data_IF_158753281396
#
_entry.id   IF_158753281396
#
_cell.length_a   1.000
_cell.length_b   1.000
_cell.length_c   1.000
_cell.angle_alpha   90.00
_cell.angle_beta   90.00
_cell.angle_gamma   90.00
#
_symmetry.space_group_name_H-M   'P 1'
#
loop_
_entity.id
_entity.type
_entity.pdbx_description
1 polymer ?
#
# COMPACT_ATOMS: atom_id res chain seq x y z
N UNK A 1 28.67 -39.98 -35.78
CA UNK A 1 27.54 -39.94 -35.05
C UNK A 1 27.80 -39.80 -33.69
N UNK A 2 28.37 -39.06 -32.98
CA UNK A 2 29.01 -39.01 -31.77
C UNK A 2 28.13 -38.15 -30.48
N UNK A 3 27.71 -38.84 -30.02
CA UNK A 3 27.04 -38.25 -28.79
C UNK A 3 27.75 -38.03 -27.53
N UNK A 4 27.78 -36.40 -27.59
CA UNK A 4 28.70 -35.81 -26.70
C UNK A 4 27.53 -35.35 -25.01
N UNK A 5 27.64 -35.47 -24.21
CA UNK A 5 26.91 -35.40 -22.90
C UNK A 5 26.89 -33.51 -23.16
N UNK A 6 25.30 -33.06 -23.13
CA UNK A 6 25.06 -31.90 -23.24
C UNK A 6 24.76 -31.74 -21.45
N UNK A 7 25.74 -30.88 -21.19
CA UNK A 7 25.35 -30.09 -19.78
C UNK A 7 24.21 -29.07 -19.78
N UNK A 8 23.41 -29.64 -19.03
CA UNK A 8 22.22 -28.33 -19.16
C UNK A 8 22.65 -27.50 -17.72
N UNK A 9 23.25 -26.04 -18.56
CA UNK A 9 23.62 -25.33 -17.16
C UNK A 9 22.05 -24.88 -16.71
N UNK A 10 21.55 -24.64 -15.38
CA UNK A 10 20.60 -24.08 -14.75
C UNK A 10 20.34 -22.88 -15.15
N UNK A 11 19.10 -21.69 -15.64
CA UNK A 11 18.93 -20.46 -15.73
C UNK A 11 19.46 -19.74 -14.40
N UNK A 12 20.84 -19.92 -13.69
CA UNK A 12 21.27 -18.70 -12.99
C UNK A 12 22.43 -18.17 -14.06
N UNK A 13 22.74 -16.84 -13.65
CA UNK A 13 24.04 -15.93 -14.02
C UNK A 13 24.99 -16.65 -13.75
N UNK A 14 26.41 -16.63 -14.66
CA UNK A 14 27.82 -17.09 -14.11
C UNK A 14 27.99 -16.20 -12.99
N UNK A 15 28.39 -16.14 -12.00
CA UNK A 15 28.97 -15.49 -11.02
C UNK A 15 29.78 -14.73 -11.52
N UNK A 16 30.07 -13.24 -11.81
CA UNK A 16 30.88 -12.40 -12.38
C UNK A 16 31.59 -11.82 -10.82
N UNK A 17 33.25 -12.46 -10.91
CA UNK A 17 34.16 -11.60 -9.35
C UNK A 17 34.19 -10.28 -9.96
N UNK A 18 33.38 -9.20 -9.60
CA UNK A 18 32.96 -7.93 -9.59
C UNK A 18 31.86 -7.54 -8.41
N UNK A 19 31.92 -6.44 -7.92
CA UNK A 19 31.43 -5.77 -7.08
C UNK A 19 29.94 -6.12 -7.74
N UNK A 20 29.66 -6.33 -8.54
CA UNK A 20 27.65 -5.99 -9.30
C UNK A 20 27.30 -7.13 -9.32
N UNK A 21 27.56 -7.91 -8.33
CA UNK A 21 26.66 -9.23 -8.13
C UNK A 21 25.21 -8.96 -7.59
N UNK A 22 24.24 -9.11 -7.68
CA UNK A 22 22.84 -8.84 -6.97
C UNK A 22 23.08 -9.07 -5.58
N UNK A 23 23.01 -7.90 -4.25
CA UNK A 23 22.75 -8.32 -3.25
C UNK A 23 21.67 -8.29 -2.57
N UNK A 24 20.97 -9.40 -2.85
CA UNK A 24 20.07 -9.67 -1.99
C UNK A 24 19.89 -9.14 -0.46
N UNK A 25 19.18 -8.11 -0.15
CA UNK A 25 19.05 -7.59 1.46
C UNK A 25 19.38 -8.64 2.56
N UNK A 26 19.76 -9.73 2.60
CA UNK A 26 19.51 -10.73 3.13
C UNK A 26 20.02 -12.24 2.41
N UNK A 27 21.39 -11.30 2.01
CA UNK A 27 22.31 -12.92 2.08
C UNK A 27 23.14 -13.24 3.29
N UNK A 28 23.12 -14.49 3.24
CA UNK A 28 24.14 -14.62 4.75
C UNK A 28 25.05 -14.82 4.35
N UNK A 29 25.57 -15.11 3.32
CA UNK A 29 27.32 -15.21 3.14
C UNK A 29 27.75 -13.26 3.42
N UNK A 30 27.26 -12.59 3.21
CA UNK A 30 27.63 -11.06 3.51
C UNK A 30 28.38 -10.55 4.27
N UNK A 31 29.26 -10.02 4.37
CA UNK A 31 29.95 -9.34 5.31
C UNK A 31 29.16 -8.05 6.29
N UNK A 32 28.39 -8.03 6.85
CA UNK A 32 27.91 -6.93 7.38
C UNK A 32 26.25 -7.39 8.22
N UNK A 33 26.12 -8.77 8.53
CA UNK A 33 25.33 -9.40 9.13
C UNK A 33 25.63 -8.81 10.97
N UNK A 34 24.56 -8.28 11.42
CA UNK A 34 24.66 -8.25 12.87
C UNK A 34 25.19 -9.96 13.68
N UNK A 35 25.62 -9.74 14.72
CA UNK A 35 26.01 -11.13 15.19
C UNK A 35 24.71 -11.92 15.52
N UNK A 36 24.66 -13.26 14.82
CA UNK A 36 23.57 -14.26 15.44
C UNK A 36 23.35 -14.12 16.85
N UNK A 37 24.06 -13.82 17.83
CA UNK A 37 23.36 -13.74 19.56
C UNK A 37 22.81 -12.31 19.37
N UNK A 38 23.55 -11.46 18.37
CA UNK A 38 22.86 -10.15 18.68
C UNK A 38 21.04 -10.11 18.51
N UNK A 39 21.06 -10.58 17.09
CA UNK A 39 19.94 -11.04 16.20
C UNK A 39 18.73 -11.38 17.22
N UNK A 40 19.35 -12.89 17.89
CA UNK A 40 18.71 -13.28 19.04
C UNK A 40 18.44 -12.79 20.50
N UNK A 41 19.11 -11.64 20.89
CA UNK A 41 18.98 -11.08 21.90
C UNK A 41 18.33 -9.74 21.73
N UNK A 42 18.05 -9.04 20.41
CA UNK A 42 16.99 -8.36 19.41
C UNK A 42 15.55 -8.85 19.39
N UNK A 43 15.58 -10.24 18.83
CA UNK A 43 14.58 -11.03 19.17
C UNK A 43 13.28 -11.25 20.09
N UNK A 44 14.49 -11.39 21.27
CA UNK A 44 14.05 -12.10 22.78
C UNK A 44 13.61 -10.44 23.97
N UNK A 45 13.82 -9.20 23.05
CA UNK A 45 13.69 -8.45 23.53
C UNK A 45 11.90 -7.84 22.72
N UNK A 46 11.80 -8.30 21.44
CA UNK A 46 10.63 -8.59 21.24
C UNK A 46 9.32 -9.71 21.67
N UNK A 47 9.90 -10.15 22.25
CA UNK A 47 9.03 -11.65 22.79
C UNK A 47 9.15 -12.61 22.14
N UNK A 48 7.95 -13.30 22.83
CA UNK A 48 7.83 -14.87 21.93
C UNK A 48 7.45 -14.80 21.10
N UNK A 49 7.74 -15.64 19.80
CA UNK A 49 7.57 -15.75 18.44
C UNK A 49 6.07 -15.67 17.88
N UNK A 50 5.08 -16.00 18.91
CA UNK A 50 3.75 -15.88 18.41
C UNK A 50 3.21 -14.00 18.81
N UNK A 51 4.06 -13.25 19.38
CA UNK A 51 3.90 -12.12 19.79
C UNK A 51 4.45 -11.17 18.60
N UNK A 52 6.17 -11.33 18.58
CA UNK A 52 6.78 -11.26 17.30
C UNK A 52 5.87 -11.06 16.37
N UNK A 53 5.81 -12.21 15.88
CA UNK A 53 4.73 -12.52 14.41
C UNK A 53 3.67 -11.59 14.56
N UNK A 54 3.05 -10.95 15.75
CA UNK A 54 1.64 -10.49 15.56
C UNK A 54 2.24 -8.99 15.56
N UNK A 55 3.42 -8.68 15.84
CA UNK A 55 3.90 -7.40 15.93
C UNK A 55 4.65 -6.67 14.53
N UNK A 56 5.42 -8.20 13.81
CA UNK A 56 5.65 -7.57 12.29
C UNK A 56 4.88 -8.70 11.02
N UNK A 57 3.59 -9.08 11.96
CA UNK A 57 2.72 -10.14 10.42
C UNK A 57 1.89 -8.95 10.10
N UNK A 58 2.15 -8.36 8.73
CA UNK A 58 1.70 -7.20 8.13
C UNK A 58 0.64 -8.26 7.25
N UNK A 59 -0.25 -8.13 7.70
CA UNK A 59 -1.84 -8.95 7.34
C UNK A 59 -1.56 -8.15 5.98
N UNK A 60 -2.12 -8.56 4.79
CA UNK A 60 -2.33 -7.45 3.83
C UNK A 60 -4.08 -7.45 3.88
N UNK A 61 -4.50 -6.68 3.71
CA UNK A 61 -6.31 -6.33 3.37
C UNK A 61 -6.93 -7.75 2.33
N UNK A 62 -7.72 -8.57 2.64
CA UNK A 62 -8.14 -9.50 1.81
C UNK A 62 -8.98 -8.67 0.24
N UNK A 63 -8.85 -9.49 -0.62
CA UNK A 63 -9.27 -8.90 -2.05
C UNK A 63 -10.35 -8.19 -2.21
N UNK A 64 -11.63 -9.09 -1.30
CA UNK A 64 -12.98 -8.43 -0.96
C UNK A 64 -12.90 -7.58 0.01
N UNK A 65 -12.13 -7.31 0.83
CA UNK A 65 -12.34 -6.60 1.56
C UNK A 65 -11.69 -5.06 1.29
N UNK A 66 -10.88 -5.29 0.47
CA UNK A 66 -10.15 -4.12 -0.57
C UNK A 66 -11.35 -3.85 -0.76
N UNK A 67 -12.22 -4.48 -1.68
CA UNK A 67 -13.20 -4.11 -2.79
C UNK A 67 -14.44 -2.89 -2.12
N UNK A 68 -14.64 -3.40 -0.98
CA UNK A 68 -15.59 -3.04 0.06
C UNK A 68 -15.14 -1.46 0.85
N UNK A 69 -13.69 -1.94 1.07
CA UNK A 69 -13.12 -0.57 1.93
C UNK A 69 -13.24 0.66 1.09
N UNK A 70 -13.16 -0.20 -0.77
CA UNK A 70 -12.93 1.48 -1.41
C UNK A 70 -14.16 2.19 -2.01
N UNK A 71 -15.16 1.16 -2.14
CA UNK A 71 -16.49 1.42 -2.67
C UNK A 71 -17.16 2.12 -0.95
N UNK A 72 -16.68 1.81 -0.47
CA UNK A 72 -17.29 2.38 1.14
C UNK A 72 -17.00 3.94 1.26
N UNK A 73 -15.86 4.34 0.72
CA UNK A 73 -15.22 5.59 0.35
C UNK A 73 -15.39 6.28 -0.63
N UNK A 74 -16.34 5.87 -1.88
CA UNK A 74 -16.81 6.26 -2.86
C UNK A 74 -15.92 6.18 -3.90
N UNK A 75 -14.98 4.82 -4.40
CA UNK A 75 -14.19 4.57 -5.37
C UNK A 75 -15.56 3.42 -6.20
N UNK A 76 -15.36 3.78 -7.45
CA UNK A 76 -16.11 2.87 -8.57
C UNK A 76 -15.15 1.98 -8.70
N UNK A 77 -15.35 0.73 -8.08
CA UNK A 77 -14.90 -0.45 -8.22
C UNK A 77 -15.05 -1.79 -9.24
N UNK A 78 -15.92 -0.66 -10.16
CA UNK A 78 -16.40 -1.44 -11.51
C UNK A 78 -15.88 -1.06 -12.69
N UNK A 79 -15.05 0.50 -12.43
CA UNK A 79 -15.11 1.06 -13.43
C UNK A 79 -13.84 0.39 -14.76
N UNK A 80 -14.24 0.43 -16.03
CA UNK A 80 -13.08 -0.02 -16.48
C UNK A 80 -12.47 0.72 -17.47
N UNK A 81 -12.70 2.26 -16.92
CA UNK A 81 -11.62 3.43 -17.66
C UNK A 81 -10.33 2.74 -17.71
N UNK A 82 -9.28 3.03 -18.86
CA UNK A 82 -7.80 3.24 -18.34
C UNK A 82 -7.56 4.11 -17.35
N UNK A 83 -6.47 3.14 -16.65
CA UNK A 83 -6.00 3.82 -15.54
C UNK A 83 -7.29 4.13 -14.50
N UNK A 84 -8.10 3.82 -13.85
CA UNK A 84 -9.25 3.91 -12.94
C UNK A 84 -9.01 2.64 -11.92
N UNK A 85 -9.11 3.76 -10.84
CA UNK A 85 -8.36 2.42 -9.45
C UNK A 85 -9.59 1.12 -9.46
N UNK A 86 -10.90 1.27 -10.12
CA UNK A 86 -11.99 -0.02 -10.65
C UNK A 86 -11.27 -1.21 -11.56
N UNK A 87 -10.26 -0.67 -12.62
CA UNK A 87 -9.50 -1.04 -13.68
C UNK A 87 -8.21 -1.83 -12.67
N UNK A 88 -7.68 -1.17 -12.31
CA UNK A 88 -6.32 -1.82 -11.27
C UNK A 88 -6.78 -3.06 -9.99
N UNK A 89 -7.92 -2.38 -9.55
CA UNK A 89 -8.18 -3.62 -8.57
C UNK A 89 -8.70 -4.49 -9.55
N UNK A 90 -9.38 -4.29 -10.35
CA UNK A 90 -10.18 -5.66 -10.99
C UNK A 90 -8.99 -6.60 -11.79
N UNK A 91 -7.84 -6.02 -12.15
CA UNK A 91 -6.88 -6.63 -13.28
C UNK A 91 -5.93 -6.78 -12.18
N UNK A 92 -5.56 -6.28 -11.13
CA UNK A 92 -4.87 -6.41 -9.93
C UNK A 92 -4.69 -8.27 -9.00
N UNK A 93 -5.86 -8.68 -9.55
CA UNK A 93 -5.84 -9.99 -8.37
C UNK A 93 -4.86 -10.88 -8.21
N UNK A 94 -3.71 -10.99 -9.42
CA UNK A 94 -2.78 -12.17 -9.71
C UNK A 94 -1.67 -11.40 -8.53
N UNK A 95 -1.61 -9.97 -8.48
CA UNK A 95 -0.60 -9.09 -7.89
C UNK A 95 -0.89 -9.12 -6.13
N UNK A 96 -2.17 -8.73 -6.40
CA UNK A 96 -2.78 -8.63 -4.68
C UNK A 96 -3.22 -10.33 -4.28
N UNK A 97 -2.65 -11.64 -4.91
CA UNK A 97 -2.85 -12.92 -4.16
C UNK A 97 -4.18 -13.19 -3.75
N UNK A 98 -5.16 -12.91 -5.35
CA UNK A 98 -5.79 -13.81 -5.13
C UNK A 98 -5.87 -15.12 -4.92
N UNK A 99 -7.02 -15.85 -4.32
CA UNK A 99 -7.10 -17.41 -4.40
C UNK A 99 -6.92 -17.51 -5.75
N UNK A 100 -6.34 -18.96 -6.13
CA UNK A 100 -6.42 -19.73 -7.67
C UNK A 100 -6.79 -21.33 -7.33
N UNK A 101 -8.26 -21.77 -7.50
CA UNK A 101 -9.02 -22.64 -6.94
C UNK A 101 -8.36 -23.92 -7.99
N UNK A 102 -8.05 -23.49 -9.25
CA UNK A 102 -7.42 -24.32 -10.45
C UNK A 102 -5.75 -24.95 -9.74
N UNK A 103 -5.32 -23.65 -8.95
CA UNK A 103 -3.75 -23.86 -8.78
C UNK A 103 -3.84 -24.55 -7.53
N UNK A 104 -4.65 -24.91 -6.18
CA UNK A 104 -4.96 -25.00 -4.98
C UNK A 104 -4.48 -24.25 -4.10
N UNK A 105 -4.45 -22.52 -4.99
CA UNK A 105 -3.51 -21.67 -4.00
C UNK A 105 -4.89 -20.83 -3.15
N UNK A 106 -4.60 -20.80 -1.93
CA UNK A 106 -5.63 -19.79 -1.06
C UNK A 106 -4.96 -18.34 -1.58
N UNK A 107 -5.84 -17.45 -0.83
CA UNK A 107 -5.60 -15.97 -0.87
C UNK A 107 -4.46 -15.90 0.08
N UNK A 108 -3.34 -15.06 -0.36
CA UNK A 108 -2.07 -14.99 0.22
C UNK A 108 -2.43 -13.93 1.20
N UNK A 109 -2.04 -14.42 2.58
CA UNK A 109 -2.14 -13.60 3.61
C UNK A 109 -1.22 -12.19 3.93
N UNK A 110 0.10 -12.06 3.11
CA UNK A 110 0.87 -11.22 3.16
C UNK A 110 0.97 -10.45 2.05
N UNK A 111 1.84 -9.50 2.42
CA UNK A 111 2.23 -8.03 0.77
C UNK A 111 3.57 -9.05 0.40
N UNK A 112 3.64 -9.20 -1.13
CA UNK A 112 4.48 -9.39 -2.01
C UNK A 112 5.21 -8.17 -2.44
N UNK A 113 5.90 -7.26 -2.88
CA UNK A 113 6.53 -6.34 -3.18
C UNK A 113 5.26 -6.05 -4.13
N UNK A 114 4.85 -6.80 -5.09
CA UNK A 114 4.22 -6.96 -6.41
C UNK A 114 2.84 -6.02 -6.19
N UNK A 115 2.30 -6.91 -4.49
CA UNK A 115 1.23 -6.78 -4.12
C UNK A 115 1.00 -5.22 -3.54
N UNK A 116 1.98 -5.14 -2.56
CA UNK A 116 2.15 -3.30 -2.07
C UNK A 116 2.31 -2.37 -2.86
N UNK A 117 3.21 -2.79 -3.95
CA UNK A 117 2.89 -1.41 -5.37
C UNK A 117 1.50 -1.57 -5.82
N UNK A 118 0.96 -2.71 -6.46
CA UNK A 118 -0.25 -2.62 -7.01
C UNK A 118 -1.22 -2.01 -5.85
N UNK A 119 -1.49 -2.28 -4.33
CA UNK A 119 -2.37 -1.70 -3.77
C UNK A 119 -2.18 -0.16 -4.10
N UNK A 120 -0.55 0.46 -3.69
CA UNK A 120 -0.17 1.64 -3.81
C UNK A 120 -1.00 2.64 -5.17
N UNK A 121 -0.47 2.05 -6.13
CA UNK A 121 -1.30 2.67 -7.77
C UNK A 121 -3.21 2.75 -7.06
N UNK A 122 -3.32 1.28 -7.00
CA UNK A 122 -4.95 1.75 -6.38
C UNK A 122 -5.29 2.73 -5.65
N UNK A 123 -4.62 2.83 -4.55
CA UNK A 123 -4.89 4.24 -3.75
C UNK A 123 -4.43 5.53 -4.48
N UNK A 124 -3.56 5.31 -5.58
CA UNK A 124 -3.36 6.70 -6.24
C UNK A 124 -4.41 7.12 -7.02
N UNK A 125 -4.92 5.98 -8.00
CA UNK A 125 -5.69 6.00 -8.42
C UNK A 125 -7.35 6.53 -7.82
N UNK A 126 -7.68 5.75 -6.84
CA UNK A 126 -8.69 5.71 -5.74
C UNK A 126 -8.99 7.79 -5.11
N UNK A 127 -7.31 7.89 -4.66
CA UNK A 127 -7.49 9.33 -4.40
C UNK A 127 -8.56 10.49 -4.96
N UNK A 128 -8.62 10.16 -6.14
CA UNK A 128 -9.31 11.25 -7.53
C UNK A 128 -10.74 11.30 -6.66
N UNK A 129 -11.03 10.03 -6.77
CA UNK A 129 -12.87 9.59 -6.71
C UNK A 129 -12.90 9.49 -5.16
N UNK A 130 -11.84 9.59 -4.42
CA UNK A 130 -12.17 9.45 -2.73
C UNK A 130 -12.32 11.21 -2.16
N UNK A 131 -11.63 12.23 -2.79
CA UNK A 131 -11.56 13.78 -2.59
C UNK A 131 -13.39 14.07 -2.97
N UNK A 132 -13.58 13.58 -4.33
CA UNK A 132 -14.78 14.44 -4.85
C UNK A 132 -16.19 13.72 -4.70
N UNK A 133 -15.97 12.54 -3.85
CA UNK A 133 -17.21 11.93 -3.82
C UNK A 133 -17.21 11.72 -1.94
N UNK A 134 -16.48 11.94 -1.13
CA UNK A 134 -16.48 11.80 0.50
C UNK A 134 -17.48 12.54 1.09
N UNK A 135 -17.75 13.76 0.67
CA UNK A 135 -19.14 14.64 0.66
C UNK A 135 -20.72 14.15 0.54
N UNK A 136 -20.49 13.12 -0.04
CA UNK A 136 -21.61 12.46 -0.43
C UNK A 136 -21.94 11.37 0.53
N UNK A 137 -23.15 11.15 1.39
CA UNK A 137 -23.54 10.35 1.78
C UNK A 137 -24.15 9.03 0.64
N UNK A 138 -24.72 9.08 -0.06
CA UNK A 138 -24.88 7.89 -0.79
C UNK A 138 -23.31 6.92 -2.00
N UNK A 139 -22.41 7.92 -1.61
CA UNK A 139 -21.35 7.28 -2.35
C UNK A 139 -20.30 6.81 -1.35
N UNK A 140 -20.01 7.45 -0.44
CA UNK A 140 -18.74 7.36 0.79
C UNK A 140 -19.57 7.31 2.26
N UNK A 141 -20.49 6.33 2.13
CA UNK A 141 -21.16 5.98 3.61
C UNK A 141 -20.05 6.01 4.71
N UNK A 142 -19.17 5.05 4.90
CA UNK A 142 -18.16 5.13 5.85
C UNK A 142 -17.86 6.29 6.28
N UNK A 143 -17.94 7.11 5.13
CA UNK A 143 -17.04 8.82 6.16
C UNK A 143 -18.33 9.31 6.80
N UNK A 144 -19.60 8.92 6.69
CA UNK A 144 -20.75 10.26 7.18
C UNK A 144 -20.51 9.43 8.80
N UNK A 145 -19.82 11.02 10.11
CA UNK A 145 -19.32 10.28 10.76
C UNK A 145 -20.66 11.19 11.67
N UNK A 146 -21.23 10.51 12.96
CA UNK A 146 -22.30 11.34 13.41
C UNK A 146 -23.49 12.27 12.30
N UNK A 147 -23.77 11.55 11.39
CA UNK A 147 -24.36 11.65 10.24
C UNK A 147 -23.90 13.24 9.47
N UNK A 148 -22.91 13.16 9.58
CA UNK A 148 -22.66 14.92 8.82
C UNK A 148 -20.86 14.16 7.61
N UNK A 149 -21.00 14.24 6.95
CA UNK A 149 -20.36 14.08 5.52
C UNK A 149 -18.98 15.35 5.57
N UNK A 150 -17.63 15.23 5.66
CA UNK A 150 -16.85 16.50 5.86
C UNK A 150 -15.93 16.74 4.13
N UNK A 151 -15.65 17.53 3.92
CA UNK A 151 -14.51 17.52 2.91
C UNK A 151 -13.94 16.89 2.96
N UNK A 152 -12.37 16.35 1.87
CA UNK A 152 -10.70 15.67 2.47
C UNK A 152 -10.09 17.09 2.73
N UNK A 153 -10.25 17.99 2.01
CA UNK A 153 -9.88 19.66 2.17
C UNK A 153 -10.50 20.40 2.61
N UNK A 154 -10.28 21.51 3.55
CA UNK A 154 -11.27 22.70 4.02
C UNK A 154 -11.32 23.66 3.04
N UNK A 155 -12.74 23.81 2.47
CA UNK A 155 -12.52 24.65 1.47
C UNK A 155 -12.42 26.37 1.22
N UNK A 156 -11.98 27.27 2.65
CA UNK A 156 -11.74 28.25 3.02
C UNK A 156 -10.34 28.18 3.27
N UNK A 157 -9.53 27.59 3.81
CA UNK A 157 -8.17 27.89 3.78
C UNK A 157 -6.99 26.01 3.03
N UNK A 158 -7.75 25.48 2.83
CA UNK A 158 -6.85 24.22 2.14
C UNK A 158 -6.72 23.33 2.51
N UNK A 159 -6.76 23.22 4.46
CA UNK A 159 -6.24 22.29 4.82
C UNK A 159 -6.97 20.97 5.30
N UNK A 160 -6.23 19.96 5.59
CA UNK A 160 -7.14 18.91 6.01
C UNK A 160 -7.82 18.63 6.72
N UNK A 161 -8.72 18.25 6.48
CA UNK A 161 -10.07 17.93 7.83
C UNK A 161 -10.05 16.61 8.27
N UNK A 162 -9.61 16.52 9.77
CA UNK A 162 -9.78 15.60 10.64
C UNK A 162 -10.71 14.22 10.50
N UNK A 163 -11.78 14.75 10.55
CA UNK A 163 -12.98 13.57 10.15
C UNK A 163 -12.81 12.87 9.03
N UNK A 164 -12.41 13.53 7.49
CA UNK A 164 -12.30 12.87 6.61
C UNK A 164 -10.86 12.26 6.20
N UNK A 165 -9.73 12.67 7.06
CA UNK A 165 -8.65 11.95 7.43
C UNK A 165 -8.77 10.82 8.10
N UNK A 166 -9.64 11.14 9.22
CA UNK A 166 -9.90 9.61 10.29
C UNK A 166 -10.61 8.78 9.39
N UNK A 167 -11.65 8.94 8.37
CA UNK A 167 -12.25 8.18 7.55
C UNK A 167 -11.47 7.19 6.95
N UNK A 168 -10.20 8.21 6.18
CA UNK A 168 -9.88 6.87 4.92
C UNK A 168 -8.44 6.28 6.12
N UNK A 169 -7.93 6.38 7.15
CA UNK A 169 -7.52 5.75 7.63
C UNK A 169 -7.76 5.05 8.70
N UNK A 170 -9.36 5.05 9.04
CA UNK A 170 -9.47 4.46 9.89
C UNK A 170 -9.72 3.94 11.29
N UNK A 171 -8.78 5.41 11.69
CA UNK A 171 -8.36 5.41 13.34
C UNK A 171 -8.71 6.67 13.19
N UNK A 172 -8.87 7.77 14.38
CA UNK A 172 -9.16 9.12 14.84
C UNK A 172 -7.92 9.76 14.80
N UNK A 173 -7.57 10.06 13.35
CA UNK A 173 -6.71 11.47 13.24
C UNK A 173 -6.02 12.16 14.26
N UNK A 174 -4.45 11.96 14.41
CA UNK A 174 -3.80 12.72 15.74
C UNK A 174 -3.51 13.83 15.02
N UNK A 175 -2.55 14.84 16.00
CA UNK A 175 -2.39 16.05 15.51
C UNK A 175 -1.39 16.06 14.50
N UNK A 176 -0.41 15.16 14.44
CA UNK A 176 0.79 15.03 13.87
C UNK A 176 -0.05 14.62 11.96
N UNK A 177 -1.02 13.49 12.43
CA UNK A 177 -1.60 13.25 11.07
C UNK A 177 -1.87 14.78 10.39
N UNK A 178 -2.53 15.37 11.10
CA UNK A 178 -3.05 16.69 10.22
C UNK A 178 -1.66 17.28 9.78
N UNK A 179 -0.94 17.92 11.06
CA UNK A 179 0.07 18.19 10.58
C UNK A 179 1.09 18.03 9.06
N UNK A 180 1.38 16.89 9.33
CA UNK A 180 1.58 16.30 8.06
C UNK A 180 0.65 16.19 6.64
N UNK A 181 -0.02 15.76 7.11
CA UNK A 181 -1.15 16.23 5.44
C UNK A 181 -1.44 17.55 5.06
N UNK A 182 -1.18 18.16 6.10
CA UNK A 182 -1.02 20.13 5.53
C UNK A 182 0.10 20.43 4.76
N UNK A 183 1.29 19.72 5.69
CA UNK A 183 2.62 20.27 5.09
C UNK A 183 2.85 19.66 3.33
N UNK A 184 2.30 18.45 3.37
CA UNK A 184 1.96 17.33 2.25
C UNK A 184 1.41 18.25 0.92
N UNK A 185 0.36 19.20 1.21
CA UNK A 185 -0.50 19.87 0.43
C UNK A 185 0.33 21.00 0.31
N UNK A 186 0.88 21.51 1.39
CA UNK A 186 1.53 23.11 1.35
C UNK A 186 3.13 23.17 0.46
N UNK A 187 3.43 21.85 -0.16
CA UNK A 187 4.46 21.70 -1.11
C UNK A 187 3.91 22.06 -2.59
N UNK A 188 2.84 22.21 -3.16
CA UNK A 188 2.36 22.79 -4.01
C UNK A 188 2.55 24.38 -4.36
N UNK A 189 3.35 24.49 -5.47
CA UNK A 189 3.37 25.45 -6.23
C UNK A 189 2.25 26.53 -5.83
N UNK A 190 2.70 27.60 -5.69
CA UNK A 190 1.80 28.61 -5.54
C UNK A 190 1.46 29.31 -6.90
N UNK A 191 0.00 29.46 -6.98
CA UNK A 191 -0.81 29.79 -8.21
C UNK A 191 -1.15 28.73 -9.14
N UNK A 192 -0.34 27.42 -9.00
CA UNK A 192 -0.68 26.06 -9.63
C UNK A 192 -1.90 25.17 -9.15
N UNK A 193 -3.07 25.37 -9.78
CA UNK A 193 -4.48 24.08 -9.22
C UNK A 193 -3.90 22.74 -9.65
N UNK A 194 -3.27 22.93 -10.80
CA UNK A 194 -2.65 21.41 -11.50
C UNK A 194 -1.77 20.69 -10.34
N UNK A 195 -0.95 21.24 -10.18
CA UNK A 195 -0.12 21.21 -8.87
C UNK A 195 -0.39 20.31 -7.46
N UNK A 196 -1.43 21.60 -6.80
CA UNK A 196 -1.86 21.32 -5.82
C UNK A 196 -2.65 20.23 -5.77
N UNK A 197 -3.62 19.96 -6.82
CA UNK A 197 -4.51 18.37 -7.35
C UNK A 197 -3.71 17.71 -6.98
N UNK A 198 -2.29 17.34 -7.90
CA UNK A 198 -1.48 16.30 -7.32
C UNK A 198 -1.26 16.09 -5.99
N UNK A 199 -0.92 17.44 -5.12
CA UNK A 199 -0.53 17.14 -3.77
C UNK A 199 -1.58 16.72 -3.23
N UNK A 200 -2.94 16.95 -3.58
CA UNK A 200 -3.92 16.67 -2.70
C UNK A 200 -4.05 14.91 -2.88
N UNK A 201 -4.07 14.82 -3.68
CA UNK A 201 -4.20 13.37 -4.42
C UNK A 201 -2.66 12.28 -3.61
N UNK A 202 -1.64 12.64 -3.74
CA UNK A 202 -0.57 12.25 -3.39
C UNK A 202 -0.82 12.11 -1.85
N UNK A 203 -0.75 13.41 -0.69
CA UNK A 203 -1.32 13.26 0.26
C UNK A 203 -2.31 12.24 0.71
N UNK A 204 -3.55 12.06 -0.17
CA UNK A 204 -4.42 10.91 0.35
C UNK A 204 -4.22 9.52 0.15
N UNK A 205 -3.32 9.21 -0.90
CA UNK A 205 -2.53 8.15 -1.26
C UNK A 205 -1.80 7.89 -0.24
N UNK A 206 -0.77 8.93 0.15
CA UNK A 206 0.08 8.26 1.19
C UNK A 206 -0.71 7.81 2.97
N UNK A 207 -1.49 8.35 3.07
CA UNK A 207 -2.21 8.13 4.37
C UNK A 207 -3.41 7.01 3.75
N UNK A 208 -3.39 6.52 3.08
CA UNK A 208 -4.10 5.22 2.56
C UNK A 208 -2.95 4.27 2.85
N UNK A 209 -1.70 4.30 2.40
CA UNK A 209 -0.96 3.57 1.96
C UNK A 209 -0.59 3.62 3.45
N UNK A 210 0.04 4.42 4.31
CA UNK A 210 0.61 3.98 5.67
C UNK A 210 -0.45 3.60 6.71
N UNK A 211 -1.97 3.56 6.39
CA UNK A 211 -2.80 3.17 6.89
C UNK A 211 -3.18 1.43 6.77
N UNK A 212 -3.10 1.07 5.22
CA UNK A 212 -3.23 -0.11 4.92
C UNK A 212 -2.21 -0.99 4.70
N UNK A 213 -0.90 -0.33 4.60
CA UNK A 213 0.43 -1.08 4.64
C UNK A 213 0.72 -1.12 6.09
N UNK A 214 1.12 -2.26 6.23
CA UNK A 214 2.00 -1.88 7.58
C UNK A 214 3.50 -0.94 7.57
N UNK A 215 3.44 -0.83 9.00
CA UNK A 215 4.83 -0.32 9.66
C UNK A 215 5.29 -1.35 10.17
#
# INVERSE_FOLDING_TARGET
PDGGPVSEAPPGGQPTNGSESFDHTNDPGESGQKDPFEILKERAEEGPPQIRTRLHSCGKIPYSSLGAFLASRGVNTKSITPKSAGLLYQSGGDALGVAKFDAREGERLFHTTAGATKLFDIFVQSASEIIQNITDPAKAPACVLNGVSNPMFDPEDGSCVRESLSCIMGRPALEDDLILCDLMVAQAKPNDMADLQRKRVIAVAAFLSAAHTCE
#
